data_IF_117613877970
#
_entry.id   IF_117613877970
#
_cell.length_a   1.000
_cell.length_b   1.000
_cell.length_c   1.000
_cell.angle_alpha   90.00
_cell.angle_beta   90.00
_cell.angle_gamma   90.00
#
_symmetry.space_group_name_H-M   'P 1'
#
loop_
_entity.id
_entity.type
_entity.pdbx_description
1 polymer ?
2 non-polymer ?
3 non-polymer ?
4 water ?
#
# COMPACT_ATOMS: atom_id res chain seq x y z
N UNK A 3 19.09 12.84 7.34
CA UNK A 3 18.18 13.28 8.40
C UNK A 3 16.73 12.98 8.08
N UNK A 4 16.11 12.06 8.84
CA UNK A 4 14.73 11.65 8.67
C UNK A 4 13.74 12.61 9.32
N UNK A 5 12.60 12.83 8.63
CA UNK A 5 11.50 13.66 9.10
C UNK A 5 10.18 13.09 8.58
N UNK A 6 9.17 12.96 9.47
CA UNK A 6 7.86 12.45 9.09
C UNK A 6 7.06 13.48 8.27
N UNK A 7 7.45 14.76 8.35
CA UNK A 7 6.79 15.89 7.66
C UNK A 7 7.52 16.30 6.38
N UNK A 8 8.43 15.43 5.90
CA UNK A 8 9.22 15.64 4.68
C UNK A 8 9.30 14.33 3.89
N UNK A 9 9.52 14.43 2.57
CA UNK A 9 9.73 13.23 1.75
C UNK A 9 11.18 12.82 1.92
N UNK A 10 11.41 11.56 2.28
CA UNK A 10 12.74 11.03 2.56
C UNK A 10 13.20 10.13 1.44
N UNK A 11 14.48 10.21 1.03
CA UNK A 11 15.00 9.33 -0.02
C UNK A 11 15.12 7.88 0.49
N UNK A 12 15.38 6.91 -0.39
CA UNK A 12 15.48 5.51 0.05
C UNK A 12 16.54 5.28 1.12
N UNK A 13 17.73 5.91 0.99
CA UNK A 13 18.81 5.79 1.96
C UNK A 13 18.32 6.16 3.36
N UNK A 14 17.54 7.27 3.46
CA UNK A 14 16.94 7.78 4.68
C UNK A 14 15.84 6.82 5.21
N UNK A 15 14.93 6.36 4.32
CA UNK A 15 13.85 5.42 4.69
C UNK A 15 14.45 4.10 5.21
N UNK A 16 15.44 3.55 4.49
CA UNK A 16 16.12 2.31 4.87
C UNK A 16 16.74 2.43 6.27
N UNK A 17 17.46 3.53 6.53
CA UNK A 17 18.08 3.81 7.82
C UNK A 17 17.01 3.99 8.90
N UNK A 18 15.86 4.56 8.51
CA UNK A 18 14.71 4.75 9.40
C UNK A 18 14.11 3.40 9.81
N UNK A 19 13.95 2.44 8.85
CA UNK A 19 13.39 1.11 9.16
C UNK A 19 14.23 0.38 10.21
N UNK A 20 15.56 0.55 10.15
CA UNK A 20 16.50 -0.04 11.10
C UNK A 20 16.41 0.67 12.46
N UNK A 21 16.38 2.03 12.44
CA UNK A 21 16.31 2.87 13.66
C UNK A 21 15.00 2.72 14.43
N UNK A 22 13.84 2.76 13.73
CA UNK A 22 12.52 2.66 14.34
C UNK A 22 12.31 1.26 15.00
N UNK A 23 12.94 0.21 14.44
CA UNK A 23 12.87 -1.16 14.95
C UNK A 23 13.73 -1.26 16.22
N UNK A 24 14.96 -0.70 16.18
CA UNK A 24 15.90 -0.70 17.31
C UNK A 24 15.38 0.14 18.48
N UNK A 25 14.72 1.29 18.19
CA UNK A 25 14.16 2.18 19.19
C UNK A 25 12.89 1.62 19.83
N UNK A 26 12.18 0.70 19.12
CA UNK A 26 10.94 0.08 19.60
C UNK A 26 10.99 -1.46 19.39
N UNK A 27 11.89 -2.20 20.08
CA UNK A 27 11.98 -3.67 19.85
C UNK A 27 10.79 -4.50 20.32
N UNK A 28 10.05 -3.99 21.31
CA UNK A 28 8.89 -4.69 21.85
C UNK A 28 7.62 -4.46 21.03
N UNK A 29 7.70 -3.59 20.01
CA UNK A 29 6.56 -3.24 19.16
C UNK A 29 6.83 -3.43 17.66
N UNK A 30 8.10 -3.42 17.23
CA UNK A 30 8.48 -3.58 15.81
C UNK A 30 9.62 -4.57 15.60
N UNK A 31 9.48 -5.42 14.57
CA UNK A 31 10.50 -6.36 14.09
C UNK A 31 10.62 -6.13 12.57
N UNK A 32 11.85 -6.14 12.05
CA UNK A 32 12.13 -5.89 10.63
C UNK A 32 12.72 -7.12 9.95
N UNK A 33 12.23 -7.44 8.74
CA UNK A 33 12.72 -8.52 7.89
C UNK A 33 12.82 -8.06 6.44
N UNK A 34 13.68 -8.72 5.64
CA UNK A 34 13.79 -8.47 4.21
C UNK A 34 13.01 -9.62 3.56
N UNK A 35 11.94 -9.30 2.81
CA UNK A 35 11.08 -10.31 2.19
C UNK A 35 11.55 -10.70 0.78
N UNK A 36 12.64 -10.08 0.35
CA UNK A 36 13.24 -10.31 -0.96
C UNK A 36 14.08 -9.14 -1.40
N UNK A 37 14.55 -9.17 -2.65
CA UNK A 37 15.36 -8.12 -3.23
C UNK A 37 14.74 -7.61 -4.53
N UNK A 38 15.02 -6.34 -4.84
CA UNK A 38 14.52 -5.68 -6.05
C UNK A 38 15.39 -6.10 -7.25
N UNK A 39 15.02 -5.65 -8.47
CA UNK A 39 15.77 -5.91 -9.69
C UNK A 39 17.23 -5.42 -9.59
N UNK A 40 17.44 -4.26 -8.93
CA UNK A 40 18.76 -3.67 -8.73
C UNK A 40 19.46 -4.21 -7.46
N UNK A 41 18.83 -5.15 -6.76
CA UNK A 41 19.39 -5.80 -5.59
C UNK A 41 19.17 -5.12 -4.25
N UNK A 42 18.22 -4.18 -4.16
CA UNK A 42 17.92 -3.50 -2.90
C UNK A 42 16.98 -4.37 -2.06
N UNK A 43 17.19 -4.39 -0.72
CA UNK A 43 16.37 -5.19 0.19
C UNK A 43 14.97 -4.60 0.36
N UNK A 44 13.94 -5.45 0.19
CA UNK A 44 12.54 -5.07 0.35
C UNK A 44 12.19 -5.29 1.82
N UNK A 45 12.29 -4.22 2.63
CA UNK A 45 11.99 -4.32 4.05
C UNK A 45 10.52 -4.33 4.36
N UNK A 46 10.18 -5.08 5.41
CA UNK A 46 8.82 -5.21 5.90
C UNK A 46 8.88 -5.09 7.43
N UNK A 47 7.99 -4.26 7.98
CA UNK A 47 7.92 -4.03 9.42
C UNK A 47 6.69 -4.70 9.99
N UNK A 48 6.90 -5.57 10.99
CA UNK A 48 5.82 -6.25 11.70
C UNK A 48 5.58 -5.40 12.95
N UNK A 49 4.49 -4.62 12.93
CA UNK A 49 4.13 -3.70 14.00
C UNK A 49 3.00 -4.26 14.86
N UNK A 50 3.28 -4.37 16.16
CA UNK A 50 2.34 -4.87 17.15
C UNK A 50 3.02 -5.53 18.32
N UNK A 51 2.28 -5.72 19.43
CA UNK A 51 2.79 -6.37 20.63
C UNK A 51 2.79 -7.90 20.38
N UNK A 52 3.97 -8.57 20.37
CA UNK A 52 3.99 -10.01 20.07
C UNK A 52 3.11 -10.87 20.97
N UNK A 53 2.54 -11.91 20.36
CA UNK A 53 1.64 -12.86 21.02
C UNK A 53 1.33 -14.07 20.15
N UNK A 54 0.72 -15.14 20.71
CA UNK A 54 0.42 -16.32 19.90
C UNK A 54 -0.86 -16.19 19.06
N UNK A 55 -0.89 -16.83 17.87
CA UNK A 55 -2.00 -16.89 16.91
C UNK A 55 -2.67 -15.53 16.67
N UNK A 56 -1.85 -14.49 16.41
CA UNK A 56 -2.36 -13.14 16.18
C UNK A 56 -2.82 -12.92 14.75
N UNK A 57 -4.05 -12.38 14.54
CA UNK A 57 -4.48 -12.04 13.17
C UNK A 57 -3.69 -10.82 12.69
N UNK A 58 -3.60 -10.62 11.37
CA UNK A 58 -2.81 -9.52 10.83
C UNK A 58 -3.48 -8.75 9.69
N UNK A 59 -3.00 -7.51 9.48
CA UNK A 59 -3.41 -6.62 8.39
C UNK A 59 -2.13 -6.27 7.61
N UNK A 60 -2.15 -6.50 6.29
CA UNK A 60 -1.01 -6.19 5.44
C UNK A 60 -1.25 -4.84 4.76
N UNK A 61 -0.24 -3.98 4.77
CA UNK A 61 -0.31 -2.68 4.13
C UNK A 61 0.97 -2.37 3.40
N UNK A 62 0.86 -2.03 2.11
CA UNK A 62 2.00 -1.64 1.32
C UNK A 62 1.86 -0.20 0.85
N UNK A 63 3.02 0.43 0.62
CA UNK A 63 3.15 1.78 0.09
C UNK A 63 4.23 1.72 -0.98
N UNK A 64 4.23 2.72 -1.83
CA UNK A 64 5.22 2.86 -2.88
C UNK A 64 5.28 1.80 -3.95
N UNK A 65 4.10 1.27 -4.38
CA UNK A 65 4.03 0.33 -5.50
C UNK A 65 4.40 1.16 -6.75
N UNK A 66 3.91 2.42 -6.79
CA UNK A 66 4.24 3.36 -7.86
C UNK A 66 5.18 4.42 -7.31
N UNK A 67 6.35 4.53 -7.96
CA UNK A 67 7.48 5.36 -7.61
C UNK A 67 7.17 6.84 -7.31
N UNK A 68 6.46 7.53 -8.23
CA UNK A 68 6.14 8.97 -8.11
C UNK A 68 5.12 9.33 -7.02
N UNK A 69 4.42 8.34 -6.44
CA UNK A 69 3.39 8.56 -5.42
C UNK A 69 4.01 8.70 -4.02
N UNK A 70 4.84 9.73 -3.85
CA UNK A 70 5.64 10.05 -2.65
C UNK A 70 4.84 10.18 -1.35
N UNK A 71 3.56 10.60 -1.44
CA UNK A 71 2.70 10.72 -0.25
C UNK A 71 2.37 9.33 0.33
N UNK A 72 2.33 8.28 -0.52
CA UNK A 72 2.06 6.91 -0.07
C UNK A 72 3.22 6.41 0.80
N UNK A 73 4.47 6.59 0.33
CA UNK A 73 5.69 6.22 1.08
C UNK A 73 5.68 6.96 2.42
N UNK A 74 5.31 8.25 2.41
CA UNK A 74 5.23 9.12 3.58
C UNK A 74 4.17 8.62 4.56
N UNK A 75 3.04 8.06 4.04
CA UNK A 75 1.98 7.53 4.90
C UNK A 75 2.39 6.27 5.67
N UNK A 76 3.09 5.31 5.04
CA UNK A 76 3.53 4.10 5.73
C UNK A 76 4.42 4.45 6.92
N UNK A 77 5.30 5.45 6.74
CA UNK A 77 6.19 5.96 7.79
C UNK A 77 5.35 6.62 8.89
N UNK A 78 4.31 7.41 8.50
CA UNK A 78 3.42 8.06 9.45
C UNK A 78 2.62 7.05 10.27
N UNK A 79 2.18 5.96 9.64
CA UNK A 79 1.44 4.89 10.34
C UNK A 79 2.29 4.31 11.46
N UNK A 80 3.56 3.99 11.15
CA UNK A 80 4.53 3.44 12.12
C UNK A 80 4.79 4.48 13.22
N UNK A 81 4.90 5.77 12.82
CA UNK A 81 5.07 6.91 13.72
C UNK A 81 3.93 6.91 14.75
N UNK A 82 2.68 6.79 14.27
CA UNK A 82 1.47 6.77 15.09
C UNK A 82 1.46 5.61 16.07
N UNK A 83 1.81 4.41 15.59
CA UNK A 83 1.85 3.19 16.38
C UNK A 83 2.83 3.29 17.56
N UNK A 84 4.05 3.81 17.33
CA UNK A 84 5.06 3.92 18.39
C UNK A 84 4.75 5.09 19.36
N UNK A 85 4.19 6.19 18.84
CA UNK A 85 3.87 7.36 19.65
C UNK A 85 2.62 7.20 20.53
N UNK A 86 1.52 6.66 19.97
CA UNK A 86 0.23 6.56 20.66
C UNK A 86 -0.05 5.21 21.35
N UNK A 87 0.81 4.18 21.17
CA UNK A 87 0.61 2.90 21.87
C UNK A 87 0.78 3.14 23.38
N UNK A 88 -0.22 2.72 24.14
CA UNK A 88 -0.26 2.91 25.58
C UNK A 88 -0.74 4.29 25.98
N UNK A 89 -0.97 5.18 24.99
CA UNK A 89 -1.44 6.56 25.18
C UNK A 89 -2.84 6.81 24.62
N UNK A 90 -3.28 5.97 23.69
CA UNK A 90 -4.58 6.07 23.05
C UNK A 90 -5.22 4.68 23.03
N UNK A 91 -6.46 4.58 23.53
CA UNK A 91 -7.26 3.36 23.66
C UNK A 91 -7.28 2.43 22.44
N UNK A 92 -7.69 2.95 21.26
CA UNK A 92 -7.84 2.18 20.03
C UNK A 92 -6.53 1.62 19.49
N UNK A 93 -5.48 2.46 19.33
CA UNK A 93 -4.17 2.02 18.85
C UNK A 93 -3.58 0.94 19.76
N UNK A 94 -3.80 1.08 21.10
CA UNK A 94 -3.36 0.12 22.12
C UNK A 94 -4.06 -1.22 21.88
N UNK A 95 -5.40 -1.22 21.70
CA UNK A 95 -6.19 -2.41 21.44
C UNK A 95 -5.75 -3.07 20.12
N UNK A 96 -5.54 -2.25 19.06
CA UNK A 96 -5.13 -2.73 17.73
C UNK A 96 -3.79 -3.45 17.75
N UNK A 97 -2.77 -2.86 18.39
CA UNK A 97 -1.44 -3.46 18.44
C UNK A 97 -1.37 -4.70 19.36
N UNK A 98 -2.28 -4.80 20.35
CA UNK A 98 -2.35 -5.95 21.26
C UNK A 98 -3.02 -7.15 20.59
N UNK A 99 -4.11 -6.89 19.84
CA UNK A 99 -4.92 -7.92 19.20
C UNK A 99 -4.47 -8.27 17.77
N UNK A 100 -3.93 -7.30 17.02
CA UNK A 100 -3.47 -7.50 15.64
C UNK A 100 -2.00 -7.16 15.45
N UNK A 101 -1.44 -7.62 14.32
CA UNK A 101 -0.11 -7.29 13.84
C UNK A 101 -0.30 -6.55 12.53
N UNK A 102 0.53 -5.55 12.26
CA UNK A 102 0.48 -4.79 11.01
C UNK A 102 1.74 -5.08 10.22
N UNK A 103 1.58 -5.69 9.05
CA UNK A 103 2.71 -5.94 8.16
C UNK A 103 2.77 -4.74 7.25
N UNK A 104 3.68 -3.82 7.57
CA UNK A 104 3.86 -2.56 6.84
C UNK A 104 5.07 -2.66 5.91
N UNK A 105 4.81 -2.58 4.59
CA UNK A 105 5.85 -2.59 3.57
C UNK A 105 5.98 -1.12 3.16
N UNK A 106 6.98 -0.37 3.69
CA UNK A 106 7.04 1.07 3.43
C UNK A 106 7.29 1.49 2.00
N UNK A 107 8.13 0.76 1.26
CA UNK A 107 8.44 1.04 -0.15
C UNK A 107 8.59 -0.31 -0.86
N UNK A 108 7.64 -0.66 -1.75
CA UNK A 108 7.76 -1.90 -2.49
C UNK A 108 8.71 -1.70 -3.67
N UNK A 109 8.42 -0.70 -4.52
CA UNK A 109 9.18 -0.37 -5.71
C UNK A 109 10.32 0.59 -5.37
N UNK A 110 11.33 0.07 -4.64
CA UNK A 110 12.51 0.81 -4.18
C UNK A 110 13.32 1.40 -5.34
N UNK A 111 13.59 0.60 -6.38
CA UNK A 111 14.35 1.00 -7.58
C UNK A 111 13.71 2.19 -8.29
N UNK A 112 12.40 2.11 -8.51
CA UNK A 112 11.63 3.19 -9.13
C UNK A 112 11.68 4.45 -8.29
N UNK A 113 11.55 4.29 -6.96
CA UNK A 113 11.60 5.39 -6.01
C UNK A 113 12.94 6.12 -6.04
N UNK A 114 14.06 5.38 -6.12
CA UNK A 114 15.41 5.95 -6.22
C UNK A 114 15.52 6.79 -7.50
N UNK A 115 14.92 6.29 -8.60
CA UNK A 115 14.89 6.94 -9.91
C UNK A 115 14.10 8.25 -9.90
N UNK A 116 13.04 8.36 -9.06
CA UNK A 116 12.26 9.59 -8.94
C UNK A 116 13.05 10.67 -8.22
N UNK A 117 13.98 10.27 -7.35
CA UNK A 117 14.85 11.16 -6.59
C UNK A 117 16.11 11.55 -7.37
N UNK A 118 16.57 10.68 -8.28
CA UNK A 118 17.81 10.91 -9.03
C UNK A 118 17.64 11.36 -10.48
N UNK A 119 16.69 10.79 -11.25
CA UNK A 119 16.57 11.09 -12.68
C UNK A 119 15.20 11.62 -13.16
N UNK A 120 14.10 10.94 -12.79
CA UNK A 120 12.77 11.30 -13.30
C UNK A 120 11.71 11.22 -12.20
N UNK A 121 11.30 12.39 -11.68
CA UNK A 121 10.30 12.58 -10.62
C UNK A 121 8.96 11.90 -10.93
N UNK A 122 8.61 11.80 -12.22
CA UNK A 122 7.36 11.22 -12.70
C UNK A 122 7.44 9.74 -13.07
N UNK A 123 8.52 9.03 -12.66
CA UNK A 123 8.65 7.60 -12.94
C UNK A 123 7.61 6.82 -12.13
N UNK A 124 7.01 5.78 -12.73
CA UNK A 124 5.94 5.00 -12.11
C UNK A 124 6.30 3.54 -11.86
N UNK A 125 6.80 2.87 -12.90
CA UNK A 125 7.09 1.44 -12.92
C UNK A 125 8.34 1.02 -12.16
N UNK A 126 8.70 -0.27 -12.28
CA UNK A 126 9.91 -0.85 -11.72
C UNK A 126 11.08 -0.36 -12.61
N UNK A 127 12.30 -0.85 -12.37
CA UNK A 127 13.44 -0.45 -13.17
C UNK A 127 14.07 -1.65 -13.91
N UNK A 128 13.28 -2.71 -14.14
CA UNK A 128 13.72 -3.91 -14.84
C UNK A 128 13.79 -3.74 -16.35
N UNK A 129 14.72 -4.46 -16.99
CA UNK A 129 14.90 -4.42 -18.45
C UNK A 129 13.83 -5.27 -19.15
N UNK A 130 13.57 -4.96 -20.43
CA UNK A 130 12.61 -5.67 -21.27
C UNK A 130 13.28 -6.09 -22.57
N UNK A 131 12.98 -7.31 -23.03
CA UNK A 131 13.55 -7.87 -24.26
C UNK A 131 13.01 -7.14 -25.50
N UNK A 132 13.89 -6.96 -26.49
CA UNK A 132 13.56 -6.32 -27.77
C UNK A 132 13.26 -4.83 -27.74
N UNK A 133 13.66 -4.14 -26.66
CA UNK A 133 13.45 -2.69 -26.46
C UNK A 133 14.39 -2.13 -25.39
N UNK A 134 14.61 -0.80 -25.41
CA UNK A 134 15.41 -0.12 -24.39
C UNK A 134 14.45 0.46 -23.33
N UNK A 135 13.13 0.25 -23.52
CA UNK A 135 12.08 0.70 -22.60
C UNK A 135 12.19 -0.08 -21.30
N UNK A 136 12.16 0.64 -20.18
CA UNK A 136 12.36 0.07 -18.86
C UNK A 136 11.07 0.01 -18.03
N UNK A 137 10.99 -1.04 -17.22
CA UNK A 137 9.97 -1.24 -16.20
C UNK A 137 8.65 -1.87 -16.56
N UNK A 138 8.05 -2.46 -15.52
CA UNK A 138 6.74 -3.09 -15.50
C UNK A 138 5.97 -2.41 -14.38
N UNK A 139 4.66 -2.23 -14.58
CA UNK A 139 3.79 -1.68 -13.55
C UNK A 139 3.55 -2.81 -12.54
N UNK A 140 4.00 -2.68 -11.25
CA UNK A 140 3.76 -3.77 -10.28
C UNK A 140 2.27 -4.03 -10.04
N UNK A 141 1.45 -2.96 -10.10
CA UNK A 141 -0.01 -3.04 -9.92
C UNK A 141 -0.76 -3.59 -11.15
N UNK A 142 -0.03 -4.14 -12.15
CA UNK A 142 -0.56 -4.83 -13.33
C UNK A 142 0.18 -6.17 -13.46
N UNK A 143 1.05 -6.49 -12.49
CA UNK A 143 1.90 -7.68 -12.51
C UNK A 143 1.42 -8.83 -11.61
N UNK A 144 0.36 -8.63 -10.80
CA UNK A 144 -0.17 -9.72 -9.95
C UNK A 144 -0.99 -10.72 -10.78
N UNK A 145 -1.14 -11.95 -10.26
CA UNK A 145 -1.87 -13.01 -10.96
C UNK A 145 -3.37 -13.00 -10.66
N UNK A 146 -4.06 -11.92 -11.10
CA UNK A 146 -5.50 -11.74 -10.96
C UNK A 146 -5.99 -11.06 -12.24
N UNK A 147 -6.57 -11.86 -13.14
CA UNK A 147 -7.02 -11.43 -14.47
C UNK A 147 -5.90 -10.76 -15.22
N UNK A 148 -4.66 -11.25 -14.99
CA UNK A 148 -3.39 -10.71 -15.50
C UNK A 148 -3.38 -10.42 -17.00
N UNK A 149 -2.95 -9.19 -17.31
CA UNK A 149 -2.74 -8.56 -18.62
C UNK A 149 -3.98 -8.55 -19.53
N UNK A 150 -5.18 -8.39 -18.94
CA UNK A 150 -6.41 -8.23 -19.71
C UNK A 150 -6.58 -6.72 -19.97
N UNK A 151 -7.73 -6.28 -20.50
CA UNK A 151 -8.01 -4.87 -20.79
C UNK A 151 -7.81 -4.00 -19.53
N UNK A 152 -7.01 -2.94 -19.67
CA UNK A 152 -6.66 -2.04 -18.59
C UNK A 152 -5.19 -2.13 -18.22
N UNK A 153 -4.51 -3.12 -18.80
CA UNK A 153 -3.06 -3.34 -18.67
C UNK A 153 -2.54 -3.34 -20.09
N UNK A 154 -1.30 -2.94 -20.29
CA UNK A 154 -0.73 -2.92 -21.64
C UNK A 154 0.27 -4.04 -21.87
N UNK A 155 0.30 -4.53 -23.11
CA UNK A 155 1.25 -5.57 -23.54
C UNK A 155 2.53 -4.90 -24.06
N UNK A 156 2.51 -3.55 -24.15
CA UNK A 156 3.63 -2.75 -24.63
C UNK A 156 4.60 -2.40 -23.47
N UNK A 157 5.88 -2.86 -23.54
CA UNK A 157 6.86 -2.54 -22.47
C UNK A 157 7.16 -1.06 -22.27
N UNK A 158 6.86 -0.22 -23.28
CA UNK A 158 7.07 1.23 -23.24
C UNK A 158 5.92 1.97 -22.57
N UNK A 159 4.86 1.25 -22.21
CA UNK A 159 3.66 1.80 -21.57
C UNK A 159 3.71 1.77 -20.06
N UNK A 160 3.05 2.75 -19.44
CA UNK A 160 2.98 2.95 -17.99
C UNK A 160 2.21 1.85 -17.25
N UNK A 161 1.28 1.15 -17.93
CA UNK A 161 0.51 0.06 -17.34
C UNK A 161 0.99 -1.31 -17.87
N UNK A 162 2.27 -1.41 -18.30
CA UNK A 162 2.84 -2.67 -18.79
C UNK A 162 2.72 -3.74 -17.72
N UNK A 163 2.07 -4.86 -18.08
CA UNK A 163 1.77 -6.00 -17.22
C UNK A 163 2.98 -6.90 -16.91
N UNK A 164 4.06 -6.74 -17.67
CA UNK A 164 5.26 -7.56 -17.53
C UNK A 164 5.27 -8.72 -18.50
N UNK A 165 6.38 -9.50 -18.51
CA UNK A 165 6.54 -10.67 -19.38
C UNK A 165 5.63 -11.83 -18.98
N UNK A 166 5.30 -11.91 -17.68
CA UNK A 166 4.45 -12.94 -17.08
C UNK A 166 3.94 -12.41 -15.74
N UNK A 167 2.88 -13.03 -15.18
CA UNK A 167 2.38 -12.63 -13.85
C UNK A 167 3.49 -12.95 -12.86
N UNK A 168 3.80 -11.97 -11.97
CA UNK A 168 4.86 -12.04 -10.96
C UNK A 168 6.27 -12.11 -11.57
N UNK A 169 6.46 -11.49 -12.75
CA UNK A 169 7.77 -11.44 -13.42
C UNK A 169 8.73 -10.56 -12.63
N UNK A 170 8.20 -9.57 -11.91
CA UNK A 170 8.98 -8.66 -11.09
C UNK A 170 9.28 -9.28 -9.76
N UNK A 171 10.56 -9.21 -9.34
CA UNK A 171 11.05 -9.73 -8.06
C UNK A 171 10.26 -9.10 -6.91
N UNK A 172 9.95 -7.79 -7.01
CA UNK A 172 9.18 -7.03 -6.02
C UNK A 172 7.77 -7.59 -5.88
N UNK A 173 7.07 -7.84 -7.02
CA UNK A 173 5.73 -8.42 -7.06
C UNK A 173 5.74 -9.83 -6.47
N UNK A 174 6.72 -10.66 -6.88
CA UNK A 174 6.89 -12.04 -6.41
C UNK A 174 7.14 -12.07 -4.91
N UNK A 175 7.99 -11.16 -4.40
CA UNK A 175 8.32 -11.03 -2.97
C UNK A 175 7.09 -10.72 -2.11
N UNK A 176 6.23 -9.80 -2.58
CA UNK A 176 5.01 -9.41 -1.89
C UNK A 176 4.02 -10.59 -1.90
N UNK A 177 3.78 -11.17 -3.09
CA UNK A 177 2.88 -12.32 -3.27
C UNK A 177 3.31 -13.52 -2.44
N UNK A 178 4.63 -13.83 -2.41
CA UNK A 178 5.20 -14.95 -1.64
C UNK A 178 4.97 -14.75 -0.15
N UNK A 179 5.17 -13.51 0.35
CA UNK A 179 4.94 -13.20 1.77
C UNK A 179 3.50 -13.44 2.18
N UNK A 180 2.53 -12.91 1.40
CA UNK A 180 1.10 -13.05 1.67
C UNK A 180 0.68 -14.53 1.62
N UNK A 181 1.17 -15.29 0.61
CA UNK A 181 0.89 -16.72 0.47
C UNK A 181 1.41 -17.50 1.68
N UNK A 182 2.63 -17.16 2.15
CA UNK A 182 3.27 -17.80 3.32
C UNK A 182 2.61 -17.44 4.66
N UNK A 183 1.79 -16.37 4.68
CA UNK A 183 1.10 -15.89 5.88
C UNK A 183 -0.41 -15.71 5.68
N UNK A 184 -1.00 -16.44 4.71
CA UNK A 184 -2.42 -16.38 4.35
C UNK A 184 -3.40 -16.62 5.50
N UNK A 185 -3.09 -17.61 6.38
CA UNK A 185 -3.93 -17.99 7.52
C UNK A 185 -4.11 -16.87 8.55
N UNK A 186 -3.13 -15.94 8.65
CA UNK A 186 -3.18 -14.82 9.59
C UNK A 186 -3.67 -13.51 8.99
N UNK A 187 -3.39 -13.24 7.69
CA UNK A 187 -3.77 -11.98 7.03
C UNK A 187 -5.29 -11.91 6.78
N UNK A 188 -5.95 -10.97 7.47
CA UNK A 188 -7.39 -10.74 7.41
C UNK A 188 -7.76 -9.53 6.54
N UNK A 189 -6.82 -8.61 6.32
CA UNK A 189 -7.03 -7.43 5.50
C UNK A 189 -5.79 -7.04 4.71
N UNK A 190 -6.01 -6.52 3.50
CA UNK A 190 -4.95 -6.03 2.61
C UNK A 190 -5.25 -4.57 2.25
N UNK A 191 -4.26 -3.70 2.45
CA UNK A 191 -4.38 -2.28 2.15
C UNK A 191 -3.21 -1.82 1.28
N UNK A 192 -3.51 -1.22 0.13
CA UNK A 192 -2.47 -0.71 -0.78
C UNK A 192 -2.60 0.81 -0.86
N UNK A 193 -1.56 1.54 -0.44
CA UNK A 193 -1.56 2.99 -0.40
C UNK A 193 -0.93 3.57 -1.65
N UNK A 194 -1.70 4.45 -2.31
CA UNK A 194 -1.37 5.09 -3.57
C UNK A 194 -1.80 6.56 -3.55
N UNK A 195 -1.61 7.25 -4.70
CA UNK A 195 -2.01 8.62 -4.96
C UNK A 195 -2.18 8.79 -6.48
N UNK A 196 -3.00 9.73 -6.97
CA UNK A 196 -3.86 10.66 -6.23
C UNK A 196 -5.30 10.43 -6.72
N UNK A 197 -6.25 11.35 -6.40
CA UNK A 197 -7.68 11.44 -6.79
C UNK A 197 -8.67 11.24 -5.63
N UNK A 198 -8.14 10.97 -4.40
CA UNK A 198 -8.95 10.80 -3.19
C UNK A 198 -10.05 9.74 -3.35
N UNK A 199 -9.62 8.48 -3.41
CA UNK A 199 -10.50 7.33 -3.59
C UNK A 199 -10.20 6.22 -2.60
N UNK A 200 -11.21 5.43 -2.27
CA UNK A 200 -11.10 4.20 -1.49
C UNK A 200 -11.73 3.16 -2.39
N UNK A 201 -10.90 2.32 -2.98
CA UNK A 201 -11.34 1.31 -3.93
C UNK A 201 -11.26 -0.09 -3.34
N UNK A 202 -12.20 -0.97 -3.70
CA UNK A 202 -12.22 -2.37 -3.28
C UNK A 202 -12.42 -3.26 -4.54
N UNK A 203 -12.22 -4.60 -4.50
CA UNK A 203 -12.40 -5.41 -5.72
C UNK A 203 -13.79 -5.30 -6.38
N UNK A 204 -13.92 -5.52 -7.71
CA UNK A 204 -12.86 -5.92 -8.62
C UNK A 204 -12.42 -4.81 -9.57
N UNK A 205 -11.17 -4.89 -10.03
CA UNK A 205 -10.56 -3.97 -10.99
C UNK A 205 -10.14 -4.73 -12.25
N UNK A 206 -9.95 -6.07 -12.17
CA UNK A 206 -9.53 -6.82 -13.35
C UNK A 206 -10.67 -7.13 -14.33
N UNK A 207 -11.92 -6.98 -13.88
CA UNK A 207 -13.12 -7.23 -14.67
C UNK A 207 -14.28 -6.44 -14.06
N UNK A 208 -15.35 -6.24 -14.85
CA UNK A 208 -16.57 -5.60 -14.39
C UNK A 208 -17.41 -6.64 -13.66
N UNK A 209 -17.13 -6.81 -12.36
CA UNK A 209 -17.86 -7.74 -11.49
C UNK A 209 -17.81 -7.27 -10.05
N UNK A 210 -18.91 -7.50 -9.31
CA UNK A 210 -19.00 -7.11 -7.90
C UNK A 210 -18.54 -8.25 -7.01
N UNK A 211 -17.84 -7.96 -5.89
CA UNK A 211 -17.40 -9.04 -5.00
C UNK A 211 -18.53 -9.68 -4.21
N UNK A 212 -18.27 -10.88 -3.63
CA UNK A 212 -19.19 -11.65 -2.79
C UNK A 212 -19.79 -10.77 -1.67
N UNK A 213 -18.92 -10.02 -0.96
CA UNK A 213 -19.32 -9.12 0.13
C UNK A 213 -19.35 -7.64 -0.32
N UNK A 214 -19.89 -7.37 -1.53
CA UNK A 214 -19.99 -6.02 -2.10
C UNK A 214 -20.70 -5.03 -1.17
N UNK A 215 -21.87 -5.41 -0.62
CA UNK A 215 -22.66 -4.57 0.30
C UNK A 215 -21.88 -4.22 1.55
N UNK A 216 -21.13 -5.20 2.11
CA UNK A 216 -20.28 -5.02 3.29
C UNK A 216 -19.13 -4.05 3.01
N UNK A 217 -18.40 -4.27 1.89
CA UNK A 217 -17.28 -3.43 1.47
C UNK A 217 -17.73 -2.02 1.13
N UNK A 218 -18.91 -1.88 0.50
CA UNK A 218 -19.49 -0.57 0.14
C UNK A 218 -19.79 0.23 1.41
N UNK A 219 -20.43 -0.41 2.43
CA UNK A 219 -20.77 0.22 3.71
C UNK A 219 -19.52 0.57 4.51
N UNK A 220 -18.49 -0.30 4.49
CA UNK A 220 -17.24 -0.07 5.20
C UNK A 220 -16.47 1.10 4.57
N UNK A 221 -16.35 1.12 3.23
CA UNK A 221 -15.67 2.20 2.49
C UNK A 221 -16.39 3.54 2.71
N UNK A 222 -17.75 3.53 2.69
CA UNK A 222 -18.61 4.70 2.94
C UNK A 222 -18.29 5.30 4.31
N UNK A 223 -18.25 4.44 5.33
CA UNK A 223 -17.96 4.82 6.71
C UNK A 223 -16.51 5.29 6.89
N UNK A 224 -15.54 4.66 6.19
CA UNK A 224 -14.12 5.04 6.24
C UNK A 224 -13.92 6.42 5.63
N UNK A 225 -14.64 6.70 4.52
CA UNK A 225 -14.65 7.97 3.79
C UNK A 225 -15.22 9.06 4.71
N UNK A 226 -16.32 8.74 5.43
CA UNK A 226 -16.99 9.63 6.38
C UNK A 226 -16.05 9.98 7.53
N UNK A 227 -15.36 8.98 8.11
CA UNK A 227 -14.39 9.16 9.21
C UNK A 227 -13.22 10.05 8.81
N UNK A 228 -12.71 9.87 7.58
CA UNK A 228 -11.60 10.65 7.04
C UNK A 228 -12.01 12.12 6.91
N UNK A 229 -13.24 12.39 6.43
CA UNK A 229 -13.79 13.72 6.21
C UNK A 229 -14.03 14.54 7.50
N UNK A 230 -14.13 13.89 8.67
CA UNK A 230 -14.37 14.57 9.95
C UNK A 230 -13.25 15.55 10.35
N UNK A 231 -12.00 15.24 9.97
CA UNK A 231 -10.84 16.06 10.33
C UNK A 231 -10.74 17.39 9.58
N UNK A 232 -10.71 17.35 8.24
CA UNK A 232 -10.55 18.58 7.44
C UNK A 232 -11.61 18.78 6.35
N UNK A 233 -12.58 17.88 6.27
CA UNK A 233 -13.62 17.95 5.26
C UNK A 233 -13.16 17.46 3.90
N UNK A 234 -12.02 16.73 3.85
CA UNK A 234 -11.47 16.17 2.60
C UNK A 234 -12.47 15.17 2.03
N UNK A 235 -12.86 15.38 0.77
CA UNK A 235 -13.87 14.59 0.07
C UNK A 235 -13.27 13.43 -0.69
N UNK A 236 -13.66 12.22 -0.30
CA UNK A 236 -13.24 10.98 -0.93
C UNK A 236 -14.43 10.29 -1.56
N UNK A 237 -14.22 9.68 -2.72
CA UNK A 237 -15.26 8.88 -3.37
C UNK A 237 -14.85 7.42 -3.19
N UNK A 238 -15.78 6.47 -3.35
CA UNK A 238 -15.50 5.06 -3.09
C UNK A 238 -16.33 4.12 -3.95
N UNK A 239 -15.92 2.85 -3.96
CA UNK A 239 -16.62 1.80 -4.68
C UNK A 239 -15.73 0.75 -5.28
N UNK A 240 -16.31 -0.21 -6.05
CA UNK A 240 -15.48 -1.22 -6.72
C UNK A 240 -14.59 -0.55 -7.78
N UNK A 241 -13.35 -1.03 -7.88
CA UNK A 241 -12.33 -0.50 -8.78
C UNK A 241 -12.75 -0.19 -10.19
N UNK A 242 -13.22 -1.21 -10.94
CA UNK A 242 -13.66 -1.07 -12.33
C UNK A 242 -14.82 -0.07 -12.48
N UNK A 243 -15.65 0.03 -11.44
CA UNK A 243 -16.82 0.91 -11.37
C UNK A 243 -16.44 2.39 -11.08
N UNK A 244 -15.60 2.63 -10.07
CA UNK A 244 -15.22 3.98 -9.62
C UNK A 244 -14.00 4.56 -10.31
N UNK A 245 -13.08 3.72 -10.76
CA UNK A 245 -11.87 4.18 -11.40
C UNK A 245 -11.85 3.80 -12.87
N UNK A 246 -11.36 2.59 -13.17
CA UNK A 246 -11.16 2.02 -14.51
C UNK A 246 -10.71 0.58 -14.35
N UNK A 247 -10.64 -0.17 -15.47
CA UNK A 247 -10.12 -1.53 -15.47
C UNK A 247 -8.62 -1.44 -15.19
N UNK A 248 -8.17 -2.13 -14.14
CA UNK A 248 -6.76 -2.15 -13.72
C UNK A 248 -6.41 -3.60 -13.31
N UNK A 249 -6.31 -4.53 -14.29
CA UNK A 249 -6.03 -5.93 -13.97
C UNK A 249 -4.63 -6.20 -13.46
N UNK A 250 -4.46 -7.29 -12.73
CA UNK A 250 -3.17 -7.67 -12.18
C UNK A 250 -2.79 -6.86 -10.95
N UNK A 251 -3.81 -6.43 -10.20
CA UNK A 251 -3.64 -5.65 -8.99
C UNK A 251 -3.49 -6.53 -7.76
N UNK A 252 -2.71 -6.04 -6.80
CA UNK A 252 -2.44 -6.72 -5.54
C UNK A 252 -3.67 -6.89 -4.68
N UNK A 253 -4.58 -5.88 -4.72
CA UNK A 253 -5.84 -5.91 -3.96
C UNK A 253 -6.79 -7.01 -4.43
N UNK A 254 -6.95 -7.15 -5.77
CA UNK A 254 -7.78 -8.20 -6.37
C UNK A 254 -7.17 -9.57 -6.16
N UNK A 255 -5.83 -9.66 -6.24
CA UNK A 255 -5.11 -10.90 -6.03
C UNK A 255 -5.28 -11.34 -4.57
N UNK A 256 -5.06 -10.42 -3.60
CA UNK A 256 -5.23 -10.69 -2.17
C UNK A 256 -6.66 -11.12 -1.87
N UNK A 257 -7.66 -10.47 -2.50
CA UNK A 257 -9.08 -10.81 -2.34
C UNK A 257 -9.37 -12.24 -2.82
N UNK A 258 -8.81 -12.63 -3.97
CA UNK A 258 -9.02 -13.97 -4.53
C UNK A 258 -8.23 -15.06 -3.79
N UNK A 259 -7.32 -14.65 -2.87
CA UNK A 259 -6.58 -15.57 -2.00
C UNK A 259 -7.41 -15.86 -0.74
N UNK A 260 -8.51 -15.12 -0.57
CA UNK A 260 -9.40 -15.25 0.58
C UNK A 260 -9.38 -14.07 1.53
N UNK A 261 -8.61 -13.01 1.20
CA UNK A 261 -8.53 -11.82 2.03
C UNK A 261 -9.72 -10.91 1.70
N UNK A 262 -10.82 -11.15 2.43
CA UNK A 262 -12.14 -10.55 2.35
C UNK A 262 -12.17 -9.02 2.35
N UNK A 263 -11.29 -8.40 3.14
CA UNK A 263 -11.23 -6.95 3.25
C UNK A 263 -10.00 -6.45 2.51
N UNK A 264 -10.21 -6.02 1.26
CA UNK A 264 -9.13 -5.56 0.40
C UNK A 264 -9.40 -4.18 -0.12
N UNK A 265 -8.49 -3.23 0.15
CA UNK A 265 -8.68 -1.84 -0.26
C UNK A 265 -7.46 -1.19 -0.86
N UNK A 266 -7.69 -0.27 -1.80
CA UNK A 266 -6.68 0.58 -2.41
C UNK A 266 -7.06 2.00 -2.03
N UNK A 267 -6.15 2.71 -1.38
CA UNK A 267 -6.37 4.09 -0.97
C UNK A 267 -5.61 4.99 -1.92
N UNK A 268 -6.30 5.94 -2.56
CA UNK A 268 -5.70 6.93 -3.45
C UNK A 268 -5.74 8.20 -2.62
N UNK A 269 -4.57 8.69 -2.17
CA UNK A 269 -4.52 9.84 -1.27
C UNK A 269 -4.67 11.19 -2.00
N UNK A 270 -4.40 12.31 -1.30
CA UNK A 270 -4.45 13.69 -1.81
C UNK A 270 -3.52 13.88 -3.02
N UNK A 271 -3.84 14.79 -3.96
CA UNK A 271 -5.03 15.65 -3.98
C UNK A 271 -5.99 15.25 -5.09
N UNK A 272 -6.71 16.22 -5.70
CA UNK A 272 -7.65 15.94 -6.78
C UNK A 272 -7.12 16.35 -8.16
N UNK A 273 -5.87 16.84 -8.22
CA UNK A 273 -5.24 17.23 -9.47
C UNK A 273 -4.45 18.52 -9.48
N UNK A 274 -4.64 19.40 -8.46
CA UNK A 274 -3.92 20.69 -8.37
C UNK A 274 -2.40 20.48 -8.37
N UNK A 275 -1.91 19.58 -7.50
CA UNK A 275 -0.49 19.24 -7.42
C UNK A 275 -0.21 17.84 -7.95
N UNK A 276 -1.22 16.98 -7.90
CA UNK A 276 -1.12 15.60 -8.37
C UNK A 276 -0.15 14.79 -7.54
N UNK A 277 0.86 14.17 -8.21
CA UNK A 277 1.89 13.36 -7.55
C UNK A 277 2.88 14.21 -6.80
N UNK A 278 3.05 15.48 -7.22
CA UNK A 278 3.97 16.45 -6.62
C UNK A 278 3.24 17.24 -5.51
N UNK A 279 2.63 16.49 -4.56
CA UNK A 279 1.93 17.05 -3.41
C UNK A 279 2.97 17.70 -2.50
N UNK A 280 2.81 18.98 -2.12
CA UNK A 280 3.84 19.63 -1.28
C UNK A 280 4.01 18.99 0.09
N UNK A 281 5.22 19.13 0.67
CA UNK A 281 5.58 18.60 1.99
C UNK A 281 4.71 19.19 3.10
N UNK A 282 4.25 20.44 2.92
CA UNK A 282 3.36 21.16 3.83
C UNK A 282 2.02 20.46 4.04
N UNK A 283 1.64 19.55 3.11
CA UNK A 283 0.40 18.78 3.15
C UNK A 283 0.56 17.35 3.71
N UNK A 284 1.81 16.88 3.96
CA UNK A 284 2.07 15.53 4.49
C UNK A 284 1.30 15.27 5.79
N UNK A 285 1.51 16.14 6.81
CA UNK A 285 0.85 16.04 8.12
C UNK A 285 -0.67 15.89 8.00
N UNK A 286 -1.35 16.83 7.32
CA UNK A 286 -2.80 16.84 7.13
C UNK A 286 -3.32 15.59 6.41
N UNK A 287 -2.65 15.20 5.30
CA UNK A 287 -3.02 14.02 4.51
C UNK A 287 -2.90 12.75 5.34
N UNK A 288 -1.75 12.57 6.02
CA UNK A 288 -1.48 11.40 6.85
C UNK A 288 -2.40 11.27 8.05
N UNK A 289 -2.65 12.39 8.77
CA UNK A 289 -3.56 12.38 9.94
C UNK A 289 -5.00 12.03 9.58
N UNK A 290 -5.51 12.55 8.46
CA UNK A 290 -6.88 12.21 8.02
C UNK A 290 -6.96 10.76 7.52
N UNK A 291 -5.90 10.27 6.84
CA UNK A 291 -5.82 8.89 6.33
C UNK A 291 -5.79 7.91 7.52
N UNK A 292 -5.09 8.30 8.62
CA UNK A 292 -5.02 7.51 9.86
C UNK A 292 -6.41 7.15 10.37
N UNK A 293 -7.36 8.11 10.34
CA UNK A 293 -8.75 7.92 10.77
C UNK A 293 -9.47 6.83 9.97
N UNK A 294 -9.29 6.83 8.63
CA UNK A 294 -9.89 5.84 7.73
C UNK A 294 -9.26 4.45 7.96
N UNK A 295 -7.91 4.39 8.07
CA UNK A 295 -7.15 3.16 8.32
C UNK A 295 -7.54 2.54 9.68
N UNK A 296 -7.60 3.37 10.75
CA UNK A 296 -7.99 2.93 12.09
C UNK A 296 -9.43 2.43 12.11
N UNK A 297 -10.33 3.08 11.34
CA UNK A 297 -11.74 2.66 11.23
C UNK A 297 -11.83 1.27 10.61
N UNK A 298 -11.10 1.03 9.50
CA UNK A 298 -11.04 -0.25 8.79
C UNK A 298 -10.46 -1.31 9.75
N UNK A 299 -9.38 -0.96 10.47
CA UNK A 299 -8.71 -1.81 11.46
C UNK A 299 -9.69 -2.25 12.57
N UNK A 300 -10.44 -1.29 13.12
CA UNK A 300 -11.43 -1.55 14.17
C UNK A 300 -12.54 -2.48 13.66
N UNK A 301 -12.99 -2.28 12.41
CA UNK A 301 -14.02 -3.12 11.78
C UNK A 301 -13.50 -4.55 11.62
N UNK A 302 -12.27 -4.72 11.10
CA UNK A 302 -11.64 -6.03 10.90
C UNK A 302 -11.59 -6.80 12.24
N UNK A 303 -11.22 -6.12 13.35
CA UNK A 303 -11.18 -6.70 14.69
C UNK A 303 -12.53 -7.22 15.17
N UNK A 304 -13.60 -6.50 14.82
CA UNK A 304 -14.96 -6.87 15.18
C UNK A 304 -15.60 -7.87 14.23
N UNK A 305 -14.91 -8.18 13.11
CA UNK A 305 -15.39 -9.11 12.09
C UNK A 305 -14.31 -10.12 11.65
N UNK A 306 -13.59 -10.71 12.64
CA UNK A 306 -12.54 -11.69 12.40
C UNK A 306 -13.10 -12.99 11.81
N UNK A 307 -12.33 -13.62 10.91
CA UNK A 307 -12.72 -14.84 10.19
C UNK A 307 -11.52 -15.76 9.94
#
# INVERSE_FOLDING_TARGET
TTGHSYEKYNNWETIEAWTKQVTSENPDLISRTAIGTTFLGNNIYLLKVGKPGPNKPAIFMDCGIHAREWISHAFCQWFVREAVLTYGYESHMTEFLNKLDFYVLPVLNIDGYIYTWTKNRMWRKTRSTNAGTTCIGTDPNRNFDAGWCTTGASTDPCDETYCGSAAESEKETKALADFIRNNLSSIKAYLSIHSYSQHIVYPYSYDYKLPENNAELNNLAKAAVKELATLYGTKYTYGPGATTLYLAPGGGDDWAYDQGIKYSFTFELRDKGRYGFILPESQIQATCEETMLAIKYVTNYVLGHLY
#
